data_IF_508087882336
#
_entry.id   IF_508087882336
#
_cell.length_a   1.000
_cell.length_b   1.000
_cell.length_c   1.000
_cell.angle_alpha   90.00
_cell.angle_beta   90.00
_cell.angle_gamma   90.00
#
_symmetry.space_group_name_H-M   'P 1'
#
loop_
_entity.id
_entity.type
_entity.pdbx_description
1 polymer ?
#
# COMPACT_ATOMS: atom_id res chain seq x y z
N UNK A 1 12.72 -9.97 -8.96
CA UNK A 1 11.58 -10.41 -9.41
C UNK A 1 11.85 -11.07 -10.47
N UNK A 2 10.42 -12.14 -10.47
CA UNK A 2 10.14 -12.77 -11.56
C UNK A 2 9.38 -11.99 -12.45
N UNK A 3 9.85 -12.36 -14.39
CA UNK A 3 9.14 -11.69 -15.30
C UNK A 3 7.13 -11.61 -15.19
N UNK A 4 7.13 -12.72 -14.28
CA UNK A 4 5.71 -12.78 -13.94
C UNK A 4 4.91 -12.22 -13.36
N UNK A 5 5.65 -11.78 -12.34
CA UNK A 5 5.11 -10.38 -11.18
C UNK A 5 5.67 -9.15 -11.48
N UNK A 6 6.48 -9.15 -12.49
CA UNK A 6 5.89 -7.59 -12.80
C UNK A 6 5.11 -7.46 -13.24
N UNK A 7 4.65 -8.20 -14.97
CA UNK A 7 3.84 -8.50 -15.48
C UNK A 7 2.39 -8.29 -14.49
N UNK A 8 2.55 -8.61 -13.98
CA UNK A 8 0.74 -8.38 -13.01
C UNK A 8 0.93 -7.06 -12.43
N UNK A 9 2.02 -6.55 -11.94
CA UNK A 9 1.41 -5.35 -11.11
C UNK A 9 1.22 -4.06 -12.17
N UNK A 10 2.39 -4.33 -13.99
CA UNK A 10 1.34 -3.45 -14.56
C UNK A 10 0.28 -3.43 -15.19
N UNK A 11 0.05 -4.86 -14.91
CA UNK A 11 -1.86 -5.37 -15.45
C UNK A 11 -2.38 -4.46 -14.41
N UNK A 12 -1.73 -4.49 -12.91
CA UNK A 12 -2.97 -4.16 -11.85
C UNK A 12 -2.78 -2.61 -11.78
N UNK A 13 -1.91 -1.72 -12.21
CA UNK A 13 -1.69 -0.41 -11.90
C UNK A 13 -2.12 0.20 -13.49
N UNK A 14 -2.07 -0.36 -14.42
CA UNK A 14 -2.90 0.12 -15.31
C UNK A 14 -4.18 0.74 -15.56
N UNK A 15 -4.50 1.97 -16.35
CA UNK A 15 -5.48 2.82 -16.13
C UNK A 15 -6.29 1.83 -17.22
N UNK A 16 -8.46 1.45 -16.74
CA UNK A 16 -9.01 1.03 -17.22
C UNK A 16 -9.22 2.09 -18.70
N UNK A 17 -8.91 1.35 -19.41
CA UNK A 17 -9.69 1.90 -21.27
C UNK A 17 -8.76 3.15 -22.10
N UNK A 18 -7.92 3.40 -21.33
CA UNK A 18 -6.22 4.50 -21.38
C UNK A 18 -5.14 3.53 -22.60
N UNK A 19 -4.78 4.29 -23.34
CA UNK A 19 -3.35 3.80 -23.64
C UNK A 19 -2.65 3.09 -22.82
N UNK A 20 -1.71 1.87 -23.22
CA UNK A 20 -0.74 1.68 -21.97
C UNK A 20 0.13 3.01 -21.64
N UNK A 21 0.49 3.33 -20.67
CA UNK A 21 1.81 3.80 -20.32
C UNK A 21 2.54 2.70 -19.73
N UNK A 22 4.02 3.08 -20.03
CA UNK A 22 4.72 1.89 -20.08
C UNK A 22 5.20 2.08 -18.19
N UNK A 23 5.14 0.68 -17.53
CA UNK A 23 5.10 0.85 -16.68
C UNK A 23 6.65 0.68 -16.09
N UNK A 24 6.69 1.53 -14.74
CA UNK A 24 7.79 2.56 -14.18
C UNK A 24 8.06 1.49 -12.67
N UNK A 25 9.32 0.85 -12.72
CA UNK A 25 9.60 -0.07 -10.87
C UNK A 25 10.22 1.15 -10.25
N UNK A 26 9.50 1.70 -9.32
CA UNK A 26 9.66 2.47 -8.11
C UNK A 26 10.38 1.90 -7.25
N UNK A 27 10.43 0.98 -6.82
CA UNK A 27 10.86 -0.26 -5.96
C UNK A 27 10.83 -1.76 -6.33
N UNK A 28 11.51 -2.14 -6.56
CA UNK A 28 12.11 -3.98 -6.09
C UNK A 28 13.30 -4.23 -5.02
N UNK A 29 12.24 -5.09 -4.02
CA UNK A 29 12.81 -5.44 -2.22
C UNK A 29 12.53 -6.71 -2.11
N UNK A 30 12.96 -7.41 -1.52
CA UNK A 30 12.90 -8.66 -1.02
C UNK A 30 11.54 -8.73 -0.22
N UNK A 31 11.29 -7.92 0.04
CA UNK A 31 9.94 -7.49 1.44
C UNK A 31 8.85 -6.64 0.35
N UNK A 32 8.82 -6.25 -0.93
CA UNK A 32 8.19 -5.64 -1.90
C UNK A 32 8.46 -4.91 -3.19
N UNK A 33 7.60 -5.01 -4.24
CA UNK A 33 7.71 -4.70 -5.00
C UNK A 33 6.85 -3.56 -5.68
N UNK A 34 6.86 -2.80 -5.92
CA UNK A 34 6.05 -1.29 -6.76
C UNK A 34 6.50 -1.20 -7.96
N UNK A 35 5.22 -0.73 -8.51
CA UNK A 35 5.13 -0.24 -10.61
C UNK A 35 4.00 0.40 -10.20
N UNK A 36 4.53 1.71 -11.07
CA UNK A 36 3.76 2.81 -11.36
C UNK A 36 3.33 2.44 -13.01
N UNK A 37 2.10 2.88 -12.93
CA UNK A 37 1.40 3.23 -14.45
C UNK A 37 0.75 4.35 -14.27
N UNK A 38 1.02 5.18 -14.22
CA UNK A 38 0.51 6.89 -14.54
C UNK A 38 0.12 7.49 -13.34
N UNK A 39 -1.38 7.52 -13.02
CA UNK A 39 -1.80 7.73 -11.30
C UNK A 39 -1.73 6.73 -10.91
N UNK A 40 -1.64 5.76 -11.34
CA UNK A 40 -1.88 4.24 -10.03
C UNK A 40 -0.53 3.61 -9.72
N UNK A 41 -0.41 3.14 -8.53
CA UNK A 41 0.75 2.34 -8.13
C UNK A 41 -0.20 0.99 -7.51
N UNK A 42 0.83 -0.19 -8.55
CA UNK A 42 0.91 -1.43 -7.90
C UNK A 42 1.66 -1.93 -6.67
N UNK A 43 1.42 -2.59 -5.56
CA UNK A 43 2.16 -3.24 -4.59
C UNK A 43 2.25 -4.51 -4.69
N UNK A 44 3.47 -5.20 -4.38
CA UNK A 44 3.72 -6.76 -3.84
C UNK A 44 3.81 -6.21 -2.67
N UNK A 45 3.65 -6.77 -1.59
CA UNK A 45 3.56 -7.33 -0.39
C UNK A 45 4.73 -8.21 0.07
N UNK A 46 5.14 -8.50 0.77
CA UNK A 46 6.01 -9.83 1.29
C UNK A 46 5.69 -11.25 1.02
N UNK A 47 6.26 -12.02 0.61
CA UNK A 47 5.75 -13.08 0.57
C UNK A 47 5.36 -14.12 1.85
N UNK A 48 5.91 -13.60 2.69
CA UNK A 48 6.21 -14.09 4.36
C UNK A 48 4.68 -13.04 5.18
N UNK A 49 3.95 -12.15 4.79
CA UNK A 49 3.09 -11.91 4.93
C UNK A 49 1.27 -12.01 5.12
N UNK A 50 0.91 -12.11 6.40
CA UNK A 50 -0.88 -12.73 6.44
C UNK A 50 -1.56 -12.00 5.49
N UNK A 51 -2.10 -12.78 4.54
CA UNK A 51 -3.12 -11.82 3.68
C UNK A 51 -4.34 -11.23 4.39
N UNK A 52 -4.48 -11.90 5.80
CA UNK A 52 -5.94 -11.21 6.42
C UNK A 52 -5.37 -10.23 7.17
N UNK A 53 -4.31 -10.30 7.84
CA UNK A 53 -3.52 -9.14 8.61
C UNK A 53 -3.59 -8.06 7.57
N UNK A 54 -3.17 -8.60 6.40
CA UNK A 54 -3.59 -7.35 5.26
C UNK A 54 -4.56 -6.68 4.91
N UNK A 55 -5.55 -7.80 4.69
CA UNK A 55 -6.81 -6.83 4.55
C UNK A 55 -7.35 -6.46 6.00
N UNK A 56 -7.34 -6.65 6.67
CA UNK A 56 -7.79 -5.62 8.11
C UNK A 56 -7.13 -4.45 7.93
N UNK A 57 -5.89 -4.30 7.99
CA UNK A 57 -5.29 -2.96 7.50
C UNK A 57 -5.61 -2.14 6.41
N UNK A 58 -5.97 -2.73 5.13
CA UNK A 58 -6.49 -2.31 3.84
C UNK A 58 -7.89 -1.71 4.21
N UNK A 59 -9.16 -2.57 4.85
CA UNK A 59 -10.21 -2.03 5.73
C UNK A 59 -10.28 -0.92 6.41
N UNK A 60 -9.17 -0.71 7.48
CA UNK A 60 -9.08 0.36 8.21
C UNK A 60 -8.11 1.21 7.80
N UNK A 61 -7.73 1.51 6.40
CA UNK A 61 -7.02 2.71 5.80
C UNK A 61 -8.31 3.21 4.77
N UNK A 62 -9.21 2.20 3.87
CA UNK A 62 -10.36 2.61 3.25
C UNK A 62 -11.68 3.26 3.96
N UNK A 63 -11.47 2.94 5.26
CA UNK A 63 -12.75 3.33 6.22
C UNK A 63 -12.63 5.20 6.24
N UNK A 64 -14.17 5.16 5.91
CA UNK A 64 -14.70 6.33 5.81
C UNK A 64 -14.52 7.89 7.15
N UNK A 65 -14.14 6.82 8.29
CA UNK A 65 -13.64 8.21 9.59
C UNK A 65 -12.13 8.48 9.11
N UNK A 66 -11.25 7.79 8.57
CA UNK A 66 -10.45 8.24 8.33
C UNK A 66 -10.01 8.57 7.40
N UNK A 67 -11.06 9.40 6.37
CA UNK A 67 -10.88 9.70 4.66
C UNK A 67 -10.17 11.38 5.22
N UNK A 68 -9.18 11.56 4.43
CA UNK A 68 -8.80 12.40 3.94
C UNK A 68 -7.35 12.46 5.71
N UNK A 69 -7.13 11.37 6.60
CA UNK A 69 -6.09 10.94 7.81
C UNK A 69 -5.44 10.05 6.82
N UNK A 70 -5.81 8.83 6.06
CA UNK A 70 -4.69 7.85 5.34
C UNK A 70 -5.48 7.75 4.15
N UNK A 71 -4.52 7.39 3.40
CA UNK A 71 -4.44 7.43 1.64
C UNK A 71 -5.36 6.24 1.52
N UNK A 72 -7.00 5.90 1.24
CA UNK A 72 -7.29 4.65 0.60
C UNK A 72 -6.64 3.94 -0.21
N UNK A 73 -6.63 2.76 -0.26
CA UNK A 73 -6.15 1.76 -1.79
C UNK A 73 -7.30 1.83 -2.77
N UNK A 74 -7.15 1.75 -3.94
CA UNK A 74 -8.00 2.07 -5.33
C UNK A 74 -8.99 0.37 -5.33
N UNK A 75 -9.59 0.49 -5.75
CA UNK A 75 -10.25 -1.56 -5.75
C UNK A 75 -9.83 -1.97 -6.60
N UNK A 76 -9.79 -3.41 -6.40
CA UNK A 76 -8.50 -4.78 -7.32
C UNK A 76 -10.27 -5.28 -7.70
N UNK A 77 -10.36 -6.50 -8.20
CA UNK A 77 -10.75 -7.52 -8.23
C UNK A 77 -10.66 -8.34 -7.49
N UNK A 78 -11.27 -9.30 -6.09
CA UNK A 78 -11.04 -10.04 -5.23
C UNK A 78 -12.25 -9.62 -4.04
N UNK A 79 -11.81 -11.12 -3.08
CA UNK A 79 -12.99 -11.21 -2.29
C UNK A 79 -13.04 -10.09 -1.41
N UNK A 80 -11.88 -9.37 -0.79
CA UNK A 80 -12.39 -7.59 -0.31
C UNK A 80 -12.12 -6.59 -0.96
N UNK A 81 -12.10 -6.36 -2.54
CA UNK A 81 -12.38 -5.49 -3.25
C UNK A 81 -11.29 -4.80 -2.74
N UNK A 82 -10.07 -4.93 -2.21
CA UNK A 82 -8.57 -4.22 -2.15
C UNK A 82 -7.20 -5.19 -2.20
N UNK A 83 -7.95 -6.03 -2.05
CA UNK A 83 -6.44 -7.30 -1.96
C UNK A 83 -6.91 -8.84 -3.51
N UNK A 84 -5.38 -8.70 -4.24
CA UNK A 84 -5.97 -9.84 -5.13
C UNK A 84 -4.13 -10.72 -5.34
N UNK A 85 -4.56 -11.82 -5.15
CA UNK A 85 -2.90 -12.81 -4.66
C UNK A 85 -3.01 -13.16 -6.01
N UNK A 86 -1.49 -13.62 -6.29
CA UNK A 86 -1.07 -13.95 -7.35
C UNK A 86 -1.27 -16.08 -7.33
N UNK A 87 -0.96 -16.62 -7.85
CA UNK A 87 -1.22 -18.26 -8.28
C UNK A 87 -0.32 -18.73 -7.21
N UNK A 88 0.81 -18.06 -6.90
CA UNK A 88 2.19 -18.42 -5.97
C UNK A 88 1.37 -17.97 -4.19
N UNK A 89 0.24 -17.07 -4.34
CA UNK A 89 -0.13 -16.67 -3.24
C UNK A 89 0.63 -14.95 -2.91
N UNK A 90 1.40 -14.82 -3.36
CA UNK A 90 1.67 -13.10 -3.34
C UNK A 90 0.65 -12.14 -3.13
N UNK A 91 0.30 -11.36 -2.12
CA UNK A 91 -0.52 -10.26 -1.87
C UNK A 91 -0.44 -8.80 -2.87
N UNK A 92 -1.10 -8.58 -3.80
CA UNK A 92 -0.82 -7.66 -4.23
C UNK A 92 -1.87 -6.63 -3.89
N UNK A 93 -1.83 -5.21 -4.09
CA UNK A 93 -2.86 -4.18 -3.97
C UNK A 93 -2.35 -2.87 -4.76
N UNK A 94 -3.75 -2.33 -4.99
CA UNK A 94 -3.88 -0.89 -5.85
C UNK A 94 -3.80 0.16 -4.93
N UNK A 95 -3.26 1.49 -5.56
CA UNK A 95 -3.09 2.87 -4.73
C UNK A 95 -3.10 3.65 -5.53
N UNK A 96 -3.23 5.04 -5.35
CA UNK A 96 -3.02 6.19 -6.07
C UNK A 96 -1.86 6.79 -5.85
N UNK A 97 -1.25 7.05 -6.72
CA UNK A 97 0.35 7.80 -7.19
C UNK A 97 0.00 9.07 -5.98
N UNK A 98 0.85 9.45 -5.46
CA UNK A 98 1.34 10.96 -5.10
C UNK A 98 2.73 11.66 -5.10
N UNK A 99 2.84 12.48 -4.77
CA UNK A 99 4.43 13.08 -4.98
C UNK A 99 5.75 12.13 -4.37
N UNK A 100 6.63 11.92 -4.05
CA UNK A 100 7.37 11.16 -3.36
C UNK A 100 8.13 12.31 -2.94
N UNK A 101 8.27 12.25 -1.41
CA UNK A 101 9.13 12.92 -0.38
C UNK A 101 10.97 12.88 -1.11
N UNK A 102 11.65 13.90 -1.35
CA UNK A 102 12.89 13.39 -1.59
C UNK A 102 13.86 12.98 -0.39
N UNK A 103 14.55 11.97 -0.96
CA UNK A 103 15.18 11.86 0.66
C UNK A 103 16.33 12.35 0.61
N UNK A 104 17.09 13.05 -0.45
CA UNK A 104 18.23 14.23 -0.10
C UNK A 104 17.82 15.22 0.22
N UNK A 105 16.26 15.81 -0.10
CA UNK A 105 16.48 17.16 0.82
C UNK A 105 15.12 16.91 2.29
N UNK A 106 15.14 16.38 3.45
CA UNK A 106 14.19 16.54 4.21
C UNK A 106 13.35 17.42 4.89
N UNK A 107 14.35 18.49 4.48
CA UNK A 107 13.21 19.81 4.15
C UNK A 107 12.73 20.39 3.63
N UNK A 108 12.26 19.43 2.62
CA UNK A 108 11.22 19.64 1.60
C UNK A 108 10.36 18.71 2.03
N UNK A 109 9.78 18.10 3.30
CA UNK A 109 8.97 17.43 3.59
C UNK A 109 7.79 18.24 3.73
N UNK A 110 6.53 18.34 3.72
CA UNK A 110 5.36 18.48 4.10
C UNK A 110 5.14 18.16 6.02
N UNK A 111 6.01 19.04 6.38
CA UNK A 111 6.49 18.49 7.61
C UNK A 111 4.56 18.96 8.52
N UNK A 112 4.31 20.29 8.14
CA UNK A 112 3.32 20.74 9.21
C UNK A 112 1.60 20.16 8.35
N UNK A 113 1.57 19.50 7.76
CA UNK A 113 0.53 18.55 6.68
C UNK A 113 0.56 17.16 7.64
N UNK A 114 1.82 16.75 7.38
CA UNK A 114 1.76 15.49 8.38
C UNK A 114 1.53 15.25 10.07
N UNK A 115 1.88 16.75 10.44
CA UNK A 115 1.54 16.84 12.24
C UNK A 115 0.04 16.78 12.16
N UNK A 116 -0.98 17.81 10.90
CA UNK A 116 -1.98 18.04 11.26
C UNK A 116 -2.64 16.68 10.91
N UNK A 117 -2.46 15.90 9.79
CA UNK A 117 -2.60 14.34 9.86
C UNK A 117 -2.64 13.50 11.09
N UNK A 118 -1.97 13.35 11.44
CA UNK A 118 -1.20 12.97 13.14
C UNK A 118 -2.01 13.15 13.67
N UNK A 119 -2.46 14.63 14.39
CA UNK A 119 -3.37 14.79 15.25
C UNK A 119 -4.49 14.50 15.06
N UNK A 120 -5.24 14.65 13.78
CA UNK A 120 -6.52 14.22 13.16
C UNK A 120 -6.57 12.55 13.47
N UNK A 121 -5.18 11.56 13.21
CA UNK A 121 -4.90 10.25 13.50
C UNK A 121 -5.44 10.01 14.86
N UNK A 122 -4.27 10.24 15.78
CA UNK A 122 -4.46 10.60 17.15
C UNK A 122 -6.12 10.55 17.66
N UNK A 123 -6.85 11.62 17.30
CA UNK A 123 -8.19 11.37 17.53
C UNK A 123 -9.15 10.96 17.41
N UNK A 124 -8.82 9.48 16.54
CA UNK A 124 -10.05 8.75 16.32
C UNK A 124 -9.83 7.45 17.12
N UNK A 125 -11.05 7.13 17.39
CA UNK A 125 -11.25 6.21 18.55
C UNK A 125 -11.80 4.46 17.74
N UNK A 126 -9.82 3.67 18.03
CA UNK A 126 -10.09 2.61 17.24
C UNK A 126 -11.15 1.51 17.33
N UNK A 127 -11.34 1.74 18.75
CA UNK A 127 -13.02 0.82 18.49
C UNK A 127 -14.24 1.54 17.86
N UNK A 128 -14.02 2.33 16.63
CA UNK A 128 -15.43 2.44 15.62
C UNK A 128 -14.20 2.09 14.15
N UNK A 129 -13.38 1.61 14.26
CA UNK A 129 -12.59 0.80 13.55
C UNK A 129 -12.90 -0.50 12.74
N UNK A 130 -12.50 -1.18 11.52
CA UNK A 130 -12.76 -2.15 11.71
C UNK A 130 -11.98 -3.05 12.08
N UNK A 131 -12.52 -4.10 13.07
CA UNK A 131 -11.63 -5.20 13.48
C UNK A 131 -10.91 -4.99 14.83
N UNK A 132 -9.91 -5.70 15.93
CA UNK A 132 -9.05 -5.63 16.31
C UNK A 132 -7.62 -5.12 15.33
N UNK A 133 -6.38 -4.12 15.97
CA UNK A 133 -5.95 -3.89 14.57
C UNK A 133 -4.51 -4.55 14.53
N UNK A 134 -4.30 -5.48 13.74
CA UNK A 134 -3.48 -6.56 13.39
C UNK A 134 -1.96 -5.76 14.46
N UNK A 135 -1.19 -6.58 14.92
CA UNK A 135 -0.16 -6.24 15.91
C UNK A 135 0.92 -5.61 14.97
N UNK A 136 1.66 -4.42 15.02
CA UNK A 136 2.50 -4.10 14.01
C UNK A 136 3.97 -5.02 14.11
N UNK A 137 3.85 -4.78 12.82
CA UNK A 137 5.31 -6.12 12.44
C UNK A 137 6.91 -5.69 13.05
N UNK A 138 6.88 -4.65 12.82
CA UNK A 138 8.24 -3.76 13.41
C UNK A 138 8.96 -4.40 14.39
N UNK A 139 8.67 -4.98 15.74
CA UNK A 139 9.77 -5.55 16.83
C UNK A 139 10.13 -7.12 15.60
N UNK A 140 9.17 -7.90 15.09
CA UNK A 140 9.06 -9.01 14.54
C UNK A 140 9.93 -9.04 13.02
N UNK A 141 10.27 -7.66 12.34
CA UNK A 141 11.19 -7.28 11.85
C UNK A 141 12.33 -7.20 11.95
N UNK A 142 12.70 -6.60 13.42
CA UNK A 142 13.93 -6.04 13.83
C UNK A 142 14.22 -7.54 14.31
N UNK A 143 14.34 -8.04 15.01
CA UNK A 143 14.60 -9.65 15.76
C UNK A 143 14.69 -10.27 14.42
N UNK A 144 14.66 -10.26 13.03
CA UNK A 144 15.04 -10.95 12.06
C UNK A 144 16.07 -10.36 11.34
N UNK A 145 16.76 -8.99 11.63
CA UNK A 145 17.71 -8.49 11.30
C UNK A 145 18.66 -8.60 12.08
N UNK A 146 18.58 -8.97 13.27
CA UNK A 146 19.89 -9.45 14.13
C UNK A 146 20.49 -10.91 13.69
#
# INVERSE_FOLDING_TARGET
>A
MTAPLLDRLAALSAPAGAPATSPEILADRPDGTVVRSGRTVAKAHAPDGDPQDLTARLRIAAHPRLHGILLPPLPVTGPDGFLTLTEDGRALTRWPYGSPVPPDDPDAAPWEDAARLLARLHSVDPRQLPGPVPPMRGPAKAARAL
#
